data_IF_277392494924
#
_entry.id   IF_277392494924
#
_cell.length_a   1.000
_cell.length_b   1.000
_cell.length_c   1.000
_cell.angle_alpha   90.00
_cell.angle_beta   90.00
_cell.angle_gamma   90.00
#
_symmetry.space_group_name_H-M   'P 1'
#
loop_
_entity.id
_entity.type
_entity.pdbx_description
1 polymer ?
#
# COMPACT_ATOMS: atom_id res chain seq x y z
N UNK A 1 20.83 66.99 6.98
CA UNK A 1 20.51 65.95 7.10
C UNK A 1 21.50 64.66 6.93
N UNK A 2 22.26 64.22 8.33
CA UNK A 2 23.38 63.18 8.15
C UNK A 2 22.74 61.77 8.33
N UNK A 3 22.94 60.90 6.67
CA UNK A 3 22.52 59.61 6.80
C UNK A 3 23.74 58.83 7.34
N UNK A 4 23.16 58.08 8.48
CA UNK A 4 23.66 57.07 9.29
C UNK A 4 23.94 56.17 8.42
N UNK A 5 25.20 56.02 8.35
CA UNK A 5 25.73 54.47 7.74
C UNK A 5 24.99 53.55 9.00
N UNK A 6 24.09 52.42 8.41
CA UNK A 6 23.85 51.28 9.12
C UNK A 6 25.31 50.41 8.81
N UNK A 7 26.34 50.01 9.71
CA UNK A 7 27.23 49.03 9.60
C UNK A 7 26.60 47.66 9.62
N UNK A 8 26.68 47.17 8.43
CA UNK A 8 26.23 46.03 7.89
C UNK A 8 27.32 44.81 8.66
N UNK A 9 27.12 44.25 10.01
CA UNK A 9 27.99 42.87 9.95
C UNK A 9 27.76 42.03 9.17
N UNK A 10 28.75 41.72 8.60
CA UNK A 10 28.91 40.52 7.57
C UNK A 10 30.12 39.32 8.19
N UNK A 11 29.40 38.04 7.37
CA UNK A 11 29.67 37.06 7.91
C UNK A 11 30.92 37.10 7.64
N UNK A 12 31.52 36.42 9.03
CA UNK A 12 33.15 35.82 8.51
C UNK A 12 33.19 34.37 7.70
N UNK A 13 34.22 34.15 6.94
CA UNK A 13 34.41 32.89 5.87
C UNK A 13 34.30 31.76 6.68
N UNK A 14 35.06 31.73 8.09
CA UNK A 14 34.63 31.17 9.30
C UNK A 14 33.37 30.22 9.38
N UNK A 15 33.01 31.11 10.24
CA UNK A 15 31.67 31.16 10.40
C UNK A 15 30.41 30.14 9.36
N UNK A 16 31.13 30.39 8.17
CA UNK A 16 29.96 30.26 6.95
C UNK A 16 30.72 28.44 6.52
N UNK A 17 32.19 28.48 6.50
CA UNK A 17 33.09 26.89 6.62
C UNK A 17 32.24 25.97 7.31
N UNK A 18 32.32 26.89 8.97
CA UNK A 18 32.03 25.73 10.18
C UNK A 18 31.04 25.06 9.54
N UNK A 19 29.62 25.92 9.36
CA UNK A 19 28.32 25.55 9.54
C UNK A 19 27.99 24.31 8.23
N UNK A 20 28.82 24.92 6.89
CA UNK A 20 28.43 23.94 5.94
C UNK A 20 29.57 22.63 6.13
N UNK A 21 30.26 22.69 7.08
CA UNK A 21 31.20 21.28 7.64
C UNK A 21 30.04 20.56 8.16
N UNK A 22 29.19 21.19 8.98
CA UNK A 22 28.12 20.53 10.65
C UNK A 22 26.95 19.52 9.44
N UNK A 23 26.74 20.69 8.58
CA UNK A 23 25.71 20.27 7.94
C UNK A 23 25.68 19.11 6.69
N UNK A 24 27.46 18.90 6.08
CA UNK A 24 27.52 17.95 5.51
C UNK A 24 27.47 16.78 6.63
N UNK A 25 28.54 16.79 7.61
CA UNK A 25 28.44 15.61 8.54
C UNK A 25 27.31 15.22 8.75
N UNK A 26 26.15 15.77 9.45
CA UNK A 26 24.25 15.84 9.53
C UNK A 26 23.50 15.06 8.47
N UNK A 27 23.82 15.76 7.25
CA UNK A 27 23.29 15.02 6.17
C UNK A 27 24.30 13.67 5.38
N UNK A 28 25.16 13.18 5.32
CA UNK A 28 25.96 11.86 5.29
C UNK A 28 25.06 10.82 6.55
N UNK A 29 24.64 10.79 7.35
CA UNK A 29 24.19 10.37 8.42
C UNK A 29 22.70 10.10 8.56
N UNK A 30 22.20 11.57 8.05
CA UNK A 30 20.41 11.56 8.25
C UNK A 30 20.03 10.92 6.86
N UNK A 31 20.26 10.57 5.70
CA UNK A 31 20.66 10.24 4.75
C UNK A 31 20.28 8.77 4.63
N UNK A 32 21.43 7.77 5.31
CA UNK A 32 21.20 6.61 5.57
C UNK A 32 20.19 6.16 6.17
N UNK A 33 19.91 6.72 7.17
CA UNK A 33 19.19 6.54 8.34
C UNK A 33 17.37 6.75 7.75
N UNK A 34 17.67 7.93 7.49
CA UNK A 34 15.66 8.09 6.83
C UNK A 34 15.40 6.94 5.81
N UNK A 35 16.33 6.66 4.96
CA UNK A 35 16.58 5.32 3.86
C UNK A 35 15.65 4.23 4.61
N UNK A 36 16.64 3.86 5.63
CA UNK A 36 15.71 2.69 6.46
C UNK A 36 14.60 2.55 7.01
N UNK A 37 14.32 3.73 7.70
CA UNK A 37 13.32 4.27 8.19
C UNK A 37 12.23 4.27 6.71
N UNK A 38 12.22 4.58 5.94
CA UNK A 38 11.06 4.90 4.68
C UNK A 38 10.74 3.24 4.30
N UNK A 39 11.59 2.66 4.27
CA UNK A 39 11.77 0.82 3.70
C UNK A 39 10.90 0.17 4.87
N UNK A 40 11.18 0.44 5.76
CA UNK A 40 10.16 -0.37 6.99
C UNK A 40 9.31 0.47 7.18
N UNK A 41 8.55 1.65 6.84
CA UNK A 41 7.45 2.12 6.65
C UNK A 41 6.92 1.40 5.82
N UNK A 42 6.67 1.74 4.69
CA UNK A 42 6.65 1.13 3.30
C UNK A 42 5.71 -0.49 3.50
N UNK A 43 6.98 -1.39 4.24
CA UNK A 43 6.38 -2.85 5.02
C UNK A 43 5.35 -2.86 5.74
N UNK A 44 5.80 -2.19 6.65
CA UNK A 44 4.57 -2.04 7.93
C UNK A 44 3.21 -1.68 7.04
N UNK A 45 2.86 -0.53 6.46
CA UNK A 45 1.78 -0.13 5.50
C UNK A 45 1.17 -1.29 4.78
N UNK A 46 2.05 -1.74 3.77
CA UNK A 46 1.49 -2.79 3.35
C UNK A 46 1.09 -3.99 4.18
N UNK A 47 1.83 -4.22 4.44
CA UNK A 47 1.03 -5.01 5.54
C UNK A 47 0.08 -4.83 6.52
N UNK A 48 -0.54 -4.11 6.39
CA UNK A 48 -1.52 -3.46 7.46
C UNK A 48 -2.70 -3.10 6.09
N UNK A 49 -2.54 -3.02 5.03
CA UNK A 49 -3.19 -3.03 3.80
C UNK A 49 -3.88 -4.02 3.29
N UNK A 50 -3.06 -5.32 3.40
CA UNK A 50 -3.33 -6.95 3.59
C UNK A 50 -4.29 -7.20 4.56
N UNK A 51 -4.00 -6.78 6.20
CA UNK A 51 -4.86 -6.97 6.82
C UNK A 51 -6.15 -6.38 7.53
N UNK A 52 -6.17 -5.30 6.65
CA UNK A 52 -7.56 -4.50 6.61
C UNK A 52 -8.04 -4.82 5.16
N UNK A 53 -7.78 -5.19 4.32
CA UNK A 53 -8.37 -5.85 3.06
C UNK A 53 -8.97 -7.25 3.26
N UNK A 54 -8.90 -8.01 4.18
CA UNK A 54 -9.21 -9.57 4.00
C UNK A 54 -9.82 -9.03 5.45
N UNK A 55 -9.60 -8.25 6.42
CA UNK A 55 -11.11 -7.85 7.29
C UNK A 55 -12.32 -7.57 7.02
N UNK A 56 -12.17 -6.31 6.26
CA UNK A 56 -13.00 -6.62 5.13
C UNK A 56 -13.54 -6.95 4.34
N UNK A 57 -13.38 -7.49 3.76
CA UNK A 57 -13.89 -9.15 3.39
C UNK A 57 -14.89 -9.89 3.61
N UNK A 58 -14.04 -10.18 5.03
CA UNK A 58 -14.62 -11.08 6.09
C UNK A 58 -16.19 -10.50 6.77
N UNK A 59 -16.03 -9.05 7.14
CA UNK A 59 -16.52 -8.80 7.85
C UNK A 59 -17.94 -8.31 6.79
N UNK A 60 -17.63 -7.86 5.64
CA UNK A 60 -18.97 -7.37 4.65
C UNK A 60 -19.39 -8.84 4.05
N UNK A 61 -18.85 -9.73 4.17
CA UNK A 61 -19.79 -11.04 3.87
C UNK A 61 -20.38 -12.10 4.94
N UNK A 62 -19.78 -11.52 6.37
CA UNK A 62 -20.58 -12.24 7.39
C UNK A 62 -22.09 -11.13 6.84
N UNK A 63 -22.20 -10.47 6.94
CA UNK A 63 -24.07 -9.82 6.78
C UNK A 63 -24.84 -10.28 6.05
N UNK A 64 -23.97 -10.85 5.04
CA UNK A 64 -24.59 -12.10 4.45
C UNK A 64 -25.16 -13.14 4.69
N UNK A 65 -24.59 -13.88 5.81
CA UNK A 65 -25.35 -14.72 6.61
C UNK A 65 -26.32 -14.17 7.44
N UNK A 66 -26.61 -12.54 7.72
CA UNK A 66 -27.56 -12.00 8.40
C UNK A 66 -28.51 -12.01 7.92
N UNK A 67 -28.40 -11.64 6.26
CA UNK A 67 -29.32 -11.19 5.36
C UNK A 67 -28.77 -11.93 3.50
N UNK A 68 -29.46 -13.19 3.66
CA UNK A 68 -29.40 -13.47 2.57
C UNK A 68 -29.14 -12.80 1.19
N UNK A 69 -30.37 -12.24 1.38
CA UNK A 69 -31.18 -11.20 -0.19
C UNK A 69 -30.17 -9.39 0.11
N UNK A 70 -29.48 -9.43 0.85
CA UNK A 70 -28.81 -8.38 1.20
C UNK A 70 -28.13 -7.49 0.32
N UNK A 71 -27.38 -6.60 0.42
CA UNK A 71 -26.24 -5.70 -0.64
C UNK A 71 -25.05 -6.01 0.21
N UNK A 72 -24.05 -5.67 -0.13
CA UNK A 72 -22.67 -5.58 0.61
C UNK A 72 -21.81 -5.14 -0.43
N UNK A 73 -20.75 -4.32 0.50
CA UNK A 73 -19.58 -3.42 -0.43
C UNK A 73 -20.11 -2.77 -0.71
N UNK A 74 -21.00 -1.44 -0.62
CA UNK A 74 -21.50 -0.36 -0.82
C UNK A 74 -21.02 0.52 -0.58
N UNK A 75 -20.42 1.46 -1.78
CA UNK A 75 -19.45 2.81 -1.44
C UNK A 75 -20.80 3.60 -1.82
N UNK A 76 -21.84 3.32 -2.63
CA UNK A 76 -22.57 4.34 -2.89
C UNK A 76 -23.95 3.86 -3.54
N UNK A 77 -25.07 3.76 -2.76
CA UNK A 77 -26.52 3.40 -2.96
C UNK A 77 -27.20 3.70 -4.14
N UNK A 78 -26.35 4.94 -4.90
CA UNK A 78 -27.38 5.35 -6.08
C UNK A 78 -26.70 4.38 -6.96
N UNK A 79 -25.63 3.24 -7.21
CA UNK A 79 -24.86 2.83 -8.44
C UNK A 79 -24.36 1.39 -8.43
N UNK A 80 -25.66 0.58 -9.07
CA UNK A 80 -25.77 -0.98 -9.30
C UNK A 80 -24.17 -1.29 -9.17
N UNK A 81 -23.47 -0.83 -9.95
CA UNK A 81 -21.84 -1.21 -10.18
C UNK A 81 -20.83 -1.00 -9.20
N UNK A 82 -21.06 -1.07 -8.04
CA UNK A 82 -20.43 -1.03 -6.73
C UNK A 82 -21.37 -1.74 -5.65
N UNK A 83 -21.91 -2.43 -5.82
CA UNK A 83 -22.48 -3.06 -4.54
C UNK A 83 -22.17 -5.12 -5.30
N UNK A 84 -22.17 -5.51 -4.16
CA UNK A 84 -22.01 -7.04 -4.04
C UNK A 84 -23.75 -7.78 -3.68
N UNK A 85 -24.64 -8.82 -4.45
CA UNK A 85 -25.42 -9.27 -3.77
C UNK A 85 -25.02 -10.74 -2.92
N UNK A 86 -25.69 -10.79 -2.18
CA UNK A 86 -25.28 -11.72 -1.39
C UNK A 86 -25.80 -13.21 -1.95
N UNK A 87 -27.34 -13.14 -2.72
CA UNK A 87 -27.70 -14.38 -3.35
C UNK A 87 -27.38 -14.80 -4.74
N UNK A 88 -27.09 -13.68 -5.47
CA UNK A 88 -26.40 -13.81 -6.76
C UNK A 88 -25.30 -14.09 -7.29
N UNK A 89 -23.93 -13.72 -6.77
CA UNK A 89 -22.96 -12.67 -6.69
C UNK A 89 -22.14 -13.81 -5.96
N UNK A 90 -20.47 -14.33 -5.96
CA UNK A 90 -19.90 -14.74 -5.35
C UNK A 90 -18.65 -14.02 -5.34
N UNK A 91 -17.26 -15.18 -5.03
CA UNK A 91 -16.23 -14.65 -5.09
C UNK A 91 -15.31 -13.45 -6.11
N UNK A 92 -15.88 -14.43 -7.23
CA UNK A 92 -15.44 -13.60 -8.50
C UNK A 92 -15.71 -12.46 -8.96
N UNK A 93 -16.95 -12.14 -8.31
CA UNK A 93 -17.64 -10.36 -8.30
C UNK A 93 -16.87 -9.49 -7.11
N UNK A 94 -16.80 -10.23 -5.98
CA UNK A 94 -16.24 -9.46 -5.04
C UNK A 94 -14.76 -8.96 -5.61
N UNK A 95 -14.26 -9.81 -5.73
CA UNK A 95 -12.67 -9.52 -6.76
C UNK A 95 -12.47 -8.70 -7.77
N UNK A 96 -13.59 -8.55 -8.44
CA UNK A 96 -14.24 -7.89 -9.66
C UNK A 96 -14.44 -6.40 -9.13
N UNK A 97 -14.70 -6.38 -7.83
CA UNK A 97 -15.38 -4.91 -7.52
C UNK A 97 -14.10 -4.45 -6.83
N UNK A 98 -13.53 -5.16 -6.22
CA UNK A 98 -12.35 -4.60 -5.00
C UNK A 98 -11.31 -3.96 -5.95
N UNK A 99 -10.72 -4.63 -7.13
CA UNK A 99 -9.61 -4.68 -8.01
C UNK A 99 -9.75 -3.49 -8.81
N UNK A 100 -11.53 -3.07 -9.13
CA UNK A 100 -11.21 -1.88 -10.08
C UNK A 100 -10.96 -0.69 -9.24
N UNK A 101 -10.22 0.08 -9.13
CA UNK A 101 -10.20 1.61 -7.97
C UNK A 101 -11.78 2.15 -8.10
N UNK A 102 -11.95 1.94 -9.14
CA UNK A 102 -12.97 3.39 -9.41
C UNK A 102 -14.47 2.84 -8.74
N UNK A 103 -14.69 1.63 -8.38
CA UNK A 103 -15.70 0.78 -8.06
C UNK A 103 -15.38 0.19 -6.24
N UNK A 104 -14.54 0.08 -6.40
CA UNK A 104 -13.77 -0.27 -5.23
C UNK A 104 -13.86 0.45 -3.66
N UNK A 105 -14.86 0.22 -2.76
CA UNK A 105 -14.76 1.09 -1.68
C UNK A 105 -13.62 1.28 -0.53
N UNK A 106 -12.36 0.64 -0.79
CA UNK A 106 -10.68 0.83 -0.50
C UNK A 106 -10.15 1.34 -1.36
N UNK A 107 -9.65 2.33 -1.22
CA UNK A 107 -9.24 3.18 -2.02
C UNK A 107 -7.28 3.56 -1.61
N UNK A 108 -7.00 2.47 -0.51
CA UNK A 108 -5.42 2.18 -0.62
C UNK A 108 -4.78 2.30 -1.55
N UNK A 109 -3.27 3.15 -1.62
CA UNK A 109 -2.67 3.23 -2.91
C UNK A 109 -1.12 2.41 -2.34
N UNK A 110 -0.33 1.90 -2.94
CA UNK A 110 0.62 1.30 -3.42
C UNK A 110 1.92 2.27 -2.27
N UNK A 111 2.33 1.56 -1.50
CA UNK A 111 3.24 2.29 -0.71
C UNK A 111 4.41 2.39 -1.46
N UNK A 112 4.78 1.95 -2.60
CA UNK A 112 6.02 1.43 -3.14
C UNK A 112 5.91 2.39 -4.89
N UNK A 113 4.76 2.34 -5.19
CA UNK A 113 4.58 3.18 -6.47
C UNK A 113 3.27 4.45 -6.91
N UNK A 114 2.64 4.55 -5.68
CA UNK A 114 1.82 4.97 -5.20
C UNK A 114 0.05 4.76 -6.46
N UNK A 115 0.34 3.59 -7.02
CA UNK A 115 -0.98 2.95 -7.42
C UNK A 115 -1.89 2.56 -6.74
N UNK A 116 -2.76 1.78 -7.35
CA UNK A 116 -4.09 1.21 -6.85
C UNK A 116 -3.29 -0.21 -6.22
N UNK A 117 -3.84 -0.27 -4.44
CA UNK A 117 -2.92 -1.13 -4.22
C UNK A 117 -3.56 -2.60 -4.83
N UNK A 118 -5.05 -2.75 -4.77
CA UNK A 118 -5.77 -4.25 -4.37
C UNK A 118 -5.60 -4.38 -6.07
N UNK A 119 -5.27 -5.65 -6.18
CA UNK A 119 -5.06 -5.67 -7.96
C UNK A 119 -5.83 -7.42 -8.08
N UNK A 120 -6.19 -7.65 -9.15
CA UNK A 120 -6.62 -9.30 -9.45
C UNK A 120 -5.48 -9.98 -10.07
N UNK A 121 -4.44 -9.25 -10.72
CA UNK A 121 -3.46 -10.03 -11.56
C UNK A 121 -2.19 -9.51 -10.57
N UNK A 122 -1.29 -10.07 -10.25
CA UNK A 122 -0.11 -9.01 -9.94
C UNK A 122 0.86 -8.88 -10.74
N UNK A 123 1.46 -7.82 -10.72
CA UNK A 123 2.08 -6.63 -11.46
C UNK A 123 3.60 -7.34 -11.62
N UNK A 124 4.20 -7.11 -12.59
CA UNK A 124 5.02 -7.83 -13.70
C UNK A 124 6.54 -7.16 -13.31
N UNK A 125 7.86 -7.40 -12.95
CA UNK A 125 9.05 -7.05 -12.76
C UNK A 125 8.94 -6.32 -11.12
N UNK A 126 9.45 -5.03 -11.46
CA UNK A 126 10.00 -4.56 -10.18
C UNK A 126 8.73 -3.66 -9.31
N UNK A 127 7.44 -3.60 -9.74
CA UNK A 127 6.42 -2.77 -9.27
C UNK A 127 5.39 -3.92 -8.15
N UNK A 128 6.03 -5.43 -7.67
CA UNK A 128 5.26 -6.06 -7.02
C UNK A 128 4.80 -6.03 -5.82
N UNK A 129 6.24 -5.42 -4.99
CA UNK A 129 6.19 -4.76 -4.06
C UNK A 129 5.00 -4.00 -3.44
N UNK A 130 4.06 -4.07 -2.48
CA UNK A 130 2.86 -3.35 -2.04
C UNK A 130 1.56 -3.45 -2.65
N UNK A 131 1.13 -4.37 -4.16
CA UNK A 131 0.13 -4.47 -4.09
C UNK A 131 -0.54 -5.90 -3.27
N UNK A 132 -1.88 -6.24 -3.23
CA UNK A 132 -2.88 -6.94 -2.30
C UNK A 132 -3.29 -7.97 -3.43
N UNK A 133 -2.71 -9.14 -4.10
CA UNK A 133 -3.23 -9.83 -5.21
C UNK A 133 -4.56 -10.64 -4.50
N UNK A 134 -5.21 -10.38 -5.76
CA UNK A 134 -6.53 -11.23 -5.22
C UNK A 134 -7.32 -12.19 -6.13
N UNK A 135 -6.99 -13.47 -5.70
CA UNK A 135 -7.82 -14.43 -6.68
C UNK A 135 -8.78 -15.01 -5.92
N UNK A 136 -9.64 -16.21 -6.32
CA UNK A 136 -10.96 -16.74 -6.33
C UNK A 136 -10.23 -18.42 -6.94
N UNK A 137 -10.72 -19.45 -5.90
CA UNK A 137 -11.15 -20.63 -6.26
C UNK A 137 -12.23 -21.21 -5.18
N UNK A 138 -13.58 -21.55 -6.43
CA UNK A 138 -14.99 -21.68 -5.75
C UNK A 138 -15.54 -20.68 -4.98
N UNK A 139 -15.48 -20.81 -3.67
CA UNK A 139 -16.00 -19.82 -2.73
C UNK A 139 -14.71 -19.21 -2.07
N UNK A 140 -13.59 -19.47 -2.31
CA UNK A 140 -12.69 -19.24 -1.51
C UNK A 140 -11.61 -18.00 -2.12
N UNK A 141 -11.73 -16.90 -1.50
CA UNK A 141 -10.52 -15.89 -1.92
C UNK A 141 -9.63 -16.11 -1.34
N UNK A 142 -8.09 -16.16 -1.96
CA UNK A 142 -7.15 -15.98 -1.79
C UNK A 142 -6.21 -14.80 -1.61
N UNK A 143 -5.74 -13.85 -0.80
CA UNK A 143 -5.09 -12.80 -0.75
C UNK A 143 -3.37 -13.23 -0.60
N UNK A 144 -2.84 -12.65 -1.70
CA UNK A 144 -1.19 -13.22 -1.78
C UNK A 144 -0.65 -11.14 -1.73
N UNK A 145 0.23 -11.07 -0.92
CA UNK A 145 0.74 -9.60 -1.02
C UNK A 145 2.35 -9.76 -0.53
N UNK A 146 3.09 -9.45 -1.49
CA UNK A 146 4.64 -8.95 -1.13
C UNK A 146 5.06 -7.48 -0.39
N UNK A 147 5.31 -7.80 0.20
CA UNK A 147 5.67 -6.50 1.45
C UNK A 147 7.04 -6.21 1.41
N UNK A 148 8.41 -6.72 0.76
CA UNK A 148 9.37 -5.91 0.68
C UNK A 148 9.94 -6.64 -0.65
N UNK A 149 10.84 -5.79 -1.19
CA UNK A 149 11.92 -5.38 -2.32
C UNK A 149 12.94 -5.99 -1.64
N UNK A 150 14.13 -7.34 -1.73
CA UNK A 150 14.88 -7.44 -1.40
C UNK A 150 16.15 -6.77 -1.84
N UNK A 151 16.01 -7.16 -3.35
CA UNK A 151 17.37 -6.66 -4.21
C UNK A 151 16.71 -6.00 -5.30
N UNK A 152 17.41 -5.08 -5.88
CA UNK A 152 16.58 -4.46 -7.11
C UNK A 152 16.27 -5.23 -8.41
N UNK A 153 16.86 -6.46 -8.07
CA UNK A 153 16.32 -7.28 -9.57
C UNK A 153 15.06 -8.11 -9.12
N UNK A 154 14.73 -8.44 -7.98
CA UNK A 154 13.90 -9.67 -7.81
C UNK A 154 12.82 -8.77 -7.09
N UNK A 155 11.91 -8.53 -7.65
CA UNK A 155 10.29 -8.25 -6.88
C UNK A 155 10.14 -9.59 -6.61
N UNK A 156 9.12 -9.58 -5.88
CA UNK A 156 8.16 -11.48 -5.29
C UNK A 156 8.15 -12.17 -6.64
N UNK A 157 8.87 -12.81 -7.08
CA UNK A 157 8.24 -13.49 -8.22
C UNK A 157 8.08 -14.66 -7.82
N UNK A 158 7.08 -15.28 -8.61
CA UNK A 158 5.98 -16.52 -8.28
C UNK A 158 6.92 -17.31 -8.46
N UNK A 159 8.28 -17.65 -8.84
CA UNK A 159 8.99 -18.99 -9.43
C UNK A 159 9.95 -18.89 -8.76
N UNK A 160 10.34 -18.55 -7.63
CA UNK A 160 11.94 -18.87 -6.52
C UNK A 160 11.63 -19.19 -5.41
N UNK A 161 11.66 -20.23 -4.59
CA UNK A 161 11.61 -20.81 -3.59
C UNK A 161 12.76 -19.77 -2.34
N UNK A 162 12.98 -18.68 -2.59
CA UNK A 162 13.99 -17.82 -2.04
C UNK A 162 13.12 -16.93 -1.21
N UNK A 163 11.45 -16.46 -1.69
CA UNK A 163 11.07 -15.54 -1.21
C UNK A 163 10.06 -15.41 -0.11
N UNK A 164 9.55 -17.00 0.26
CA UNK A 164 8.64 -16.93 1.25
C UNK A 164 8.73 -15.82 2.25
N UNK A 165 9.47 -15.35 2.69
CA UNK A 165 9.98 -14.49 4.18
C UNK A 165 8.95 -12.82 3.61
N UNK A 166 9.21 -12.53 2.60
CA UNK A 166 8.32 -11.32 2.54
C UNK A 166 7.18 -11.48 2.04
N UNK A 167 6.87 -12.50 1.53
CA UNK A 167 4.92 -12.96 1.00
C UNK A 167 4.07 -13.34 2.37
N UNK A 168 2.82 -12.67 2.47
CA UNK A 168 1.63 -12.44 3.25
C UNK A 168 0.81 -13.75 2.44
N UNK A 169 0.38 -14.52 2.74
CA UNK A 169 -1.35 -15.08 1.84
C UNK A 169 -1.83 -15.51 3.07
N UNK A 170 -3.36 -15.07 2.74
CA UNK A 170 -4.21 -15.68 3.70
C UNK A 170 -5.39 -15.85 2.47
N UNK A 171 -6.44 -16.32 3.26
CA UNK A 171 -7.81 -16.92 2.70
C UNK A 171 -8.78 -16.35 3.44
N UNK A 172 -9.62 -16.26 2.52
CA UNK A 172 -11.90 -15.66 3.14
C UNK A 172 -12.30 -16.81 2.30
N UNK A 173 -12.86 -17.56 3.61
CA UNK A 173 -14.53 -18.57 2.71
C UNK A 173 -15.78 -18.16 2.93
N UNK A 174 -15.76 -17.91 1.35
CA UNK A 174 -17.38 -17.28 1.32
C UNK A 174 -18.53 -18.17 1.91
N UNK A 175 -19.13 -18.87 2.65
CA UNK A 175 -20.16 -19.70 3.19
C UNK A 175 -21.46 -19.03 2.94
#
# INVERSE_FOLDING_TARGET
MIKRKKNLKGFTLIELLVVVAIIGILAAVGVTAYSGYTVSAKKSTTKSIHAATMKYIAAEWQKCSMDPEGIIMVEDKATAAKQISCSTQGASDVITLLTTEANSPLQDKDPYDNGYAIVATAPTGKAVAGNVVLTSSGKVITLTTCYAINNADDGCSTAADDHKEATLTNTVTLD
#
